data_IF_220062128725
#
_entry.id   IF_220062128725
#
_cell.length_a   1.000
_cell.length_b   1.000
_cell.length_c   1.000
_cell.angle_alpha   90.00
_cell.angle_beta   90.00
_cell.angle_gamma   90.00
#
_symmetry.space_group_name_H-M   'P 1'
#
loop_
_entity.id
_entity.type
_entity.pdbx_description
1 polymer ?
#
# COMPACT_ATOMS: atom_id res chain seq x y z
N UNK A 1 -5.67 30.47 7.72
CA UNK A 1 -6.11 28.98 7.82
C UNK A 1 -5.30 28.58 6.67
N UNK A 2 -4.59 27.46 7.11
CA UNK A 2 -3.81 26.72 6.53
C UNK A 2 -4.35 25.36 5.45
N UNK A 3 -4.08 25.89 4.04
CA UNK A 3 -3.62 24.20 3.49
C UNK A 3 -2.98 23.12 3.65
N UNK A 4 -3.92 22.12 3.58
CA UNK A 4 -2.68 21.07 4.02
C UNK A 4 -2.33 20.14 2.66
N UNK A 5 -1.47 20.01 2.61
CA UNK A 5 -0.68 19.17 1.69
C UNK A 5 -0.11 17.94 1.87
N UNK A 6 -0.40 16.87 1.01
CA UNK A 6 0.11 15.33 0.98
C UNK A 6 0.95 15.20 -0.10
N UNK A 7 1.83 14.20 0.47
CA UNK A 7 2.54 13.44 -0.56
C UNK A 7 2.19 11.92 -0.60
N UNK A 8 2.46 11.08 -2.00
CA UNK A 8 1.58 10.31 -2.35
C UNK A 8 2.95 9.33 -2.91
N UNK A 9 2.99 7.99 -2.48
CA UNK A 9 3.94 7.38 -3.03
C UNK A 9 3.49 5.93 -3.66
N UNK A 10 4.04 5.07 -4.32
CA UNK A 10 3.49 3.93 -4.49
C UNK A 10 3.76 2.86 -3.93
N UNK A 11 3.28 2.12 -3.19
CA UNK A 11 3.93 0.51 -2.96
C UNK A 11 3.20 -0.74 -3.71
N UNK A 12 3.89 -1.53 -3.53
CA UNK A 12 3.46 -3.40 -4.05
C UNK A 12 3.04 -4.16 -2.46
N UNK A 13 2.02 -4.18 -1.93
CA UNK A 13 2.34 -5.82 -0.93
C UNK A 13 1.98 -7.01 -1.67
N UNK A 14 2.41 -8.06 -0.89
CA UNK A 14 1.87 -9.16 -1.35
C UNK A 14 1.87 -10.11 -0.33
N UNK A 15 0.67 -11.22 -0.37
CA UNK A 15 0.48 -12.29 0.57
C UNK A 15 0.44 -13.42 -0.19
N UNK A 16 0.50 -14.44 0.57
CA UNK A 16 0.14 -15.96 0.12
C UNK A 16 -1.29 -16.15 0.56
N UNK A 17 -2.14 -15.29 0.99
CA UNK A 17 -3.07 -16.14 1.48
C UNK A 17 -4.29 -14.65 1.45
N UNK A 18 -4.19 -13.47 0.88
CA UNK A 18 -5.37 -12.54 0.40
C UNK A 18 -4.79 -11.65 0.37
N UNK A 19 -5.47 -10.59 -0.88
CA UNK A 19 -5.01 -9.43 -0.84
C UNK A 19 -5.46 -8.25 0.05
N UNK A 20 -6.10 -8.93 0.94
CA UNK A 20 -6.35 -8.23 2.37
C UNK A 20 -5.25 -7.99 3.34
N UNK A 21 -4.68 -9.73 3.39
CA UNK A 21 -3.54 -9.37 4.16
C UNK A 21 -2.24 -8.68 3.66
N UNK A 22 -2.09 -8.85 2.11
CA UNK A 22 -1.33 -8.29 1.57
C UNK A 22 -1.33 -6.98 1.81
N UNK A 23 -2.56 -5.88 1.59
CA UNK A 23 -2.54 -4.65 2.18
C UNK A 23 -2.15 -4.51 3.44
N UNK A 24 -2.55 -5.35 4.46
CA UNK A 24 -2.25 -4.60 5.52
C UNK A 24 -1.02 -4.73 6.30
N UNK A 25 -0.17 -5.95 5.50
CA UNK A 25 1.34 -5.84 5.66
C UNK A 25 1.98 -5.20 5.32
N UNK A 26 1.68 -4.50 3.72
CA UNK A 26 2.18 -3.42 3.37
C UNK A 26 2.10 -2.03 3.66
N UNK A 27 1.25 -2.57 4.78
CA UNK A 27 0.65 -0.38 5.70
C UNK A 27 1.30 -0.69 6.48
N UNK A 28 0.91 -1.84 7.36
CA UNK A 28 1.81 -2.15 8.55
C UNK A 28 3.55 -1.69 8.70
N UNK A 29 4.37 -2.27 7.46
CA UNK A 29 5.44 -1.67 6.83
C UNK A 29 5.81 -1.28 6.98
N UNK A 30 5.25 0.01 6.12
CA UNK A 30 5.36 1.56 5.27
C UNK A 30 5.10 2.57 6.51
N UNK A 31 3.90 2.02 7.49
CA UNK A 31 3.73 3.01 8.46
C UNK A 31 5.30 3.22 9.55
N UNK A 32 6.07 2.34 9.75
CA UNK A 32 7.09 2.07 10.43
C UNK A 32 8.23 3.24 9.95
N UNK A 33 8.10 3.65 8.41
CA UNK A 33 8.76 4.15 7.80
C UNK A 33 8.55 5.52 7.61
N UNK A 34 7.44 5.90 7.68
CA UNK A 34 6.75 7.08 7.20
C UNK A 34 5.44 7.50 8.61
N UNK A 35 5.60 8.66 8.35
CA UNK A 35 4.55 9.02 9.62
C UNK A 35 2.98 9.89 8.77
N UNK A 36 1.91 9.66 9.80
CA UNK A 36 1.11 10.13 9.25
C UNK A 36 0.22 9.77 8.25
N UNK A 37 0.33 8.16 7.91
CA UNK A 37 -0.16 8.02 6.83
C UNK A 37 -1.98 8.51 6.97
N UNK A 38 -2.40 8.45 5.81
CA UNK A 38 -3.86 9.11 5.91
C UNK A 38 -5.20 8.27 5.14
N UNK A 39 -4.43 8.00 3.82
CA UNK A 39 -5.36 7.23 2.86
C UNK A 39 -4.52 6.07 2.24
N UNK A 40 -4.89 5.53 2.10
CA UNK A 40 -4.25 4.48 0.87
C UNK A 40 -5.54 3.67 0.37
N UNK A 41 -4.73 3.69 -0.99
CA UNK A 41 -5.93 3.34 -2.51
C UNK A 41 -5.63 2.49 -2.83
N UNK A 42 -6.20 1.32 -3.33
CA UNK A 42 -5.97 0.23 -3.77
C UNK A 42 -6.12 0.57 -5.54
N UNK A 43 -5.17 0.32 -6.13
CA UNK A 43 -4.34 1.05 -7.63
C UNK A 43 -5.26 -0.81 -8.25
N UNK A 44 -4.75 -1.65 -7.85
CA UNK A 44 -4.68 -2.59 -8.67
C UNK A 44 -4.40 -4.11 -8.01
N UNK A 45 -5.30 -4.86 -8.47
CA UNK A 45 -5.12 -6.29 -7.61
C UNK A 45 -4.84 -7.47 -8.78
N UNK A 46 -3.69 -7.88 -8.21
CA UNK A 46 -3.25 -9.04 -9.71
C UNK A 46 -2.84 -10.44 -8.92
N UNK A 47 -2.26 -11.35 -9.25
CA UNK A 47 -2.02 -13.08 -8.75
C UNK A 47 -0.44 -12.91 -9.54
N UNK A 48 0.25 -13.67 -8.91
CA UNK A 48 1.16 -14.80 -9.53
C UNK A 48 1.03 -15.78 -10.14
N UNK A 49 1.29 -16.26 -11.03
CA UNK A 49 0.65 -17.68 -11.27
C UNK A 49 1.46 -18.53 -11.80
N UNK A 50 1.92 -19.81 -11.06
CA UNK A 50 2.93 -21.05 -11.49
C UNK A 50 2.40 -22.20 -11.49
N UNK A 51 2.79 -23.05 -13.03
CA UNK A 51 2.19 -24.00 -13.13
C UNK A 51 0.52 -23.95 -13.25
N UNK A 52 -0.39 -23.06 -13.71
CA UNK A 52 -1.91 -22.87 -13.50
C UNK A 52 -2.14 -22.64 -12.21
N UNK A 53 -1.23 -22.35 -11.22
CA UNK A 53 -1.93 -22.15 -9.52
C UNK A 53 -1.56 -20.40 -9.24
N UNK A 54 -2.57 -20.04 -8.39
CA UNK A 54 -1.89 -18.84 -8.24
C UNK A 54 -1.02 -19.12 -6.74
N UNK A 55 0.53 -18.19 -7.01
CA UNK A 55 1.67 -18.59 -5.77
C UNK A 55 1.21 -17.19 -4.96
N UNK A 56 1.03 -16.08 -5.38
CA UNK A 56 0.99 -14.98 -4.33
C UNK A 56 -0.47 -14.22 -4.64
N UNK A 57 -0.97 -13.56 -3.45
CA UNK A 57 -1.86 -12.00 -4.12
C UNK A 57 -1.04 -10.62 -4.11
N UNK A 58 -1.26 -9.86 -4.67
CA UNK A 58 -0.67 -8.56 -4.76
C UNK A 58 -1.38 -7.39 -4.81
N UNK A 59 -1.29 -6.50 -4.23
CA UNK A 59 -1.32 -5.26 -4.11
C UNK A 59 -1.05 -4.04 -4.49
N UNK A 60 -1.16 -3.43 -5.78
CA UNK A 60 -0.66 -1.95 -5.72
C UNK A 60 -1.67 -0.98 -5.25
N UNK A 61 -0.92 -0.11 -4.61
CA UNK A 61 -1.30 0.94 -3.49
C UNK A 61 -0.59 2.35 -3.62
N UNK A 62 -1.36 3.16 -3.65
CA UNK A 62 -0.91 4.98 -3.55
C UNK A 62 -1.21 5.05 -2.05
N UNK A 63 -0.24 5.61 -1.45
CA UNK A 63 -0.62 5.59 -0.11
C UNK A 63 0.08 7.36 0.60
N UNK A 64 -1.12 8.01 1.07
CA UNK A 64 -0.81 9.55 1.15
C UNK A 64 -0.50 10.19 2.63
N UNK A 65 0.53 10.46 2.73
CA UNK A 65 0.50 11.07 4.18
C UNK A 65 0.98 12.51 4.46
N UNK A 66 0.70 13.15 5.13
CA UNK A 66 0.59 14.76 5.21
C UNK A 66 1.90 15.17 5.45
N UNK A 67 2.26 15.71 4.23
CA UNK A 67 3.45 16.54 4.13
C UNK A 67 3.78 17.54 5.44
N UNK A 68 5.44 17.34 5.99
CA UNK A 68 5.43 17.89 6.73
C UNK A 68 6.96 18.98 6.64
N UNK A 69 6.52 19.12 5.64
CA UNK A 69 7.70 20.45 5.19
C UNK A 69 7.41 22.13 5.62
N UNK A 70 8.75 22.29 5.97
CA UNK A 70 7.93 23.42 6.92
C UNK A 70 8.35 24.85 5.98
#
# INVERSE_FOLDING_TARGET
>A
MAASVYKIIEIVGTSKTSWEDATKSALALTAKSLEDLRVAEVVKLDVTVENGKITAYRVRLTVSFKYKGD
#
